data_IF_218232177671
#
_entry.id   IF_218232177671
#
_cell.length_a   1.000
_cell.length_b   1.000
_cell.length_c   1.000
_cell.angle_alpha   90.00
_cell.angle_beta   90.00
_cell.angle_gamma   90.00
#
_symmetry.space_group_name_H-M   'P 1'
#
loop_
_entity.id
_entity.type
_entity.pdbx_description
1 polymer ?
2 polymer ?
3 non-polymer ?
4 non-polymer ?
5 non-polymer ?
6 water ?
#
# COMPACT_ATOMS: atom_id res chain seq x y z
N UNK A 2 9.22 6.89 18.49
CA UNK A 2 8.16 7.56 19.23
C UNK A 2 7.31 8.45 18.34
N UNK A 3 5.99 8.38 18.49
CA UNK A 3 5.13 9.22 17.68
C UNK A 3 5.14 10.65 18.22
N UNK A 4 5.07 11.65 17.36
CA UNK A 4 4.98 13.03 17.84
C UNK A 4 3.73 13.22 18.67
N UNK A 5 3.83 14.13 19.62
CA UNK A 5 2.70 14.38 20.51
C UNK A 5 1.48 14.77 19.70
N UNK A 6 0.36 14.13 20.01
CA UNK A 6 -0.88 14.38 19.32
C UNK A 6 -1.24 13.37 18.25
N UNK A 7 -0.29 12.56 17.79
CA UNK A 7 -0.53 11.60 16.72
C UNK A 7 -0.91 10.22 17.24
N UNK A 8 -1.78 9.53 16.49
CA UNK A 8 -2.07 8.12 16.75
C UNK A 8 -2.33 7.41 15.43
N UNK A 9 -2.15 6.09 15.46
CA UNK A 9 -2.38 5.22 14.32
C UNK A 9 -3.34 4.13 14.75
N UNK A 10 -4.44 3.98 14.01
CA UNK A 10 -5.50 3.05 14.40
C UNK A 10 -6.00 2.31 13.16
N UNK A 11 -6.62 1.14 13.38
CA UNK A 11 -7.30 0.48 12.26
C UNK A 11 -8.37 1.40 11.67
N UNK A 12 -8.45 1.43 10.35
CA UNK A 12 -9.41 2.29 9.67
C UNK A 12 -10.84 1.84 9.97
N UNK A 13 -11.68 2.80 10.37
CA UNK A 13 -13.05 2.53 10.77
C UNK A 13 -13.99 3.45 10.02
N UNK A 14 -15.29 3.13 10.12
CA UNK A 14 -16.28 3.89 9.35
C UNK A 14 -16.20 5.38 9.64
N UNK A 15 -15.98 5.76 10.90
CA UNK A 15 -15.98 7.19 11.24
C UNK A 15 -14.84 7.95 10.59
N UNK A 16 -13.82 7.26 10.10
CA UNK A 16 -12.69 7.92 9.46
C UNK A 16 -12.85 8.08 7.96
N UNK A 17 -13.81 7.40 7.35
CA UNK A 17 -13.88 7.32 5.90
C UNK A 17 -14.18 8.66 5.26
N UNK A 18 -15.16 9.44 5.72
CA UNK A 18 -15.41 10.73 5.07
C UNK A 18 -14.16 11.59 4.97
N UNK A 19 -13.42 11.68 6.07
CA UNK A 19 -12.21 12.50 6.08
C UNK A 19 -11.13 11.92 5.19
N UNK A 20 -10.90 10.59 5.24
CA UNK A 20 -9.85 10.01 4.41
C UNK A 20 -10.19 10.15 2.94
N UNK A 21 -11.47 10.01 2.59
CA UNK A 21 -11.88 10.23 1.21
C UNK A 21 -11.60 11.66 0.77
N UNK A 22 -11.86 12.63 1.64
CA UNK A 22 -11.51 14.01 1.29
C UNK A 22 -10.01 14.16 1.08
N UNK A 23 -9.20 13.60 1.98
CA UNK A 23 -7.74 13.68 1.87
C UNK A 23 -7.27 13.05 0.56
N UNK A 24 -7.77 11.85 0.25
CA UNK A 24 -7.40 11.23 -1.01
C UNK A 24 -7.81 12.10 -2.20
N UNK A 25 -8.98 12.73 -2.13
CA UNK A 25 -9.42 13.56 -3.22
C UNK A 25 -8.50 14.76 -3.42
N UNK A 26 -7.91 15.27 -2.33
CA UNK A 26 -6.99 16.38 -2.40
C UNK A 26 -5.61 15.99 -2.91
N UNK A 27 -5.15 14.76 -2.62
CA UNK A 27 -3.76 14.42 -2.80
C UNK A 27 -3.48 13.38 -3.87
N UNK A 28 -4.48 12.64 -4.33
CA UNK A 28 -4.27 11.55 -5.29
C UNK A 28 -5.12 11.84 -6.53
N UNK A 29 -4.53 11.96 -7.72
CA UNK A 29 -5.31 12.35 -8.90
C UNK A 29 -6.05 11.22 -9.61
N UNK A 30 -6.48 10.22 -8.89
CA UNK A 30 -7.41 9.22 -9.37
C UNK A 30 -8.65 9.35 -8.49
N UNK A 31 -9.81 9.52 -9.12
CA UNK A 31 -11.08 9.61 -8.42
C UNK A 31 -11.59 8.21 -8.14
N UNK A 32 -11.70 7.87 -6.87
CA UNK A 32 -12.20 6.54 -6.54
C UNK A 32 -13.71 6.54 -6.34
N UNK A 33 -14.39 5.52 -6.84
CA UNK A 33 -15.84 5.39 -6.63
C UNK A 33 -16.13 5.02 -5.18
N UNK A 34 -17.40 5.19 -4.80
CA UNK A 34 -17.80 4.91 -3.43
C UNK A 34 -17.49 3.48 -3.04
N UNK A 35 -17.61 2.54 -3.99
CA UNK A 35 -17.34 1.14 -3.69
C UNK A 35 -15.94 0.93 -3.11
N UNK A 36 -14.96 1.72 -3.56
CA UNK A 36 -13.60 1.61 -3.04
C UNK A 36 -13.58 1.81 -1.53
N UNK A 37 -14.32 2.81 -1.06
CA UNK A 37 -14.38 3.14 0.36
C UNK A 37 -15.24 2.17 1.15
N UNK A 38 -16.31 1.66 0.56
CA UNK A 38 -17.07 0.61 1.23
C UNK A 38 -16.22 -0.65 1.43
N UNK A 39 -15.43 -1.03 0.42
CA UNK A 39 -14.58 -2.22 0.53
C UNK A 39 -13.51 -2.02 1.58
N UNK A 40 -13.09 -0.78 1.78
CA UNK A 40 -12.08 -0.48 2.79
C UNK A 40 -12.57 -0.80 4.20
N UNK A 41 -13.87 -1.05 4.36
CA UNK A 41 -14.45 -1.41 5.65
C UNK A 41 -14.74 -2.89 5.76
N UNK A 42 -14.48 -3.66 4.71
CA UNK A 42 -14.83 -5.07 4.72
C UNK A 42 -13.58 -5.83 5.07
N UNK A 43 -13.50 -6.51 6.22
CA UNK A 43 -12.27 -7.23 6.57
C UNK A 43 -11.87 -8.22 5.49
N UNK A 44 -12.84 -8.68 4.69
CA UNK A 44 -12.59 -9.59 3.60
C UNK A 44 -12.16 -8.86 2.32
N UNK A 45 -12.31 -7.54 2.25
CA UNK A 45 -11.85 -6.78 1.10
C UNK A 45 -10.63 -5.97 1.54
N UNK A 46 -10.80 -4.71 1.95
CA UNK A 46 -9.69 -3.86 2.35
C UNK A 46 -9.81 -3.42 3.81
N UNK A 47 -10.45 -4.24 4.66
CA UNK A 47 -10.74 -3.83 6.02
C UNK A 47 -9.98 -4.54 7.12
N UNK A 48 -8.74 -4.95 6.86
CA UNK A 48 -7.87 -5.59 7.85
C UNK A 48 -6.59 -4.81 8.09
N UNK A 49 -5.87 -4.44 7.03
CA UNK A 49 -4.58 -3.78 7.10
C UNK A 49 -4.66 -2.28 6.85
N UNK A 50 -5.85 -1.74 6.68
CA UNK A 50 -6.00 -0.32 6.46
C UNK A 50 -5.87 0.44 7.77
N UNK A 51 -5.28 1.63 7.69
CA UNK A 51 -4.97 2.40 8.90
C UNK A 51 -5.31 3.86 8.70
N UNK A 52 -5.83 4.48 9.75
CA UNK A 52 -6.01 5.92 9.81
C UNK A 52 -4.89 6.53 10.64
N UNK A 53 -4.40 7.68 10.19
CA UNK A 53 -3.43 8.48 10.93
C UNK A 53 -4.22 9.64 11.51
N UNK A 54 -4.24 9.76 12.84
CA UNK A 54 -5.03 10.75 13.55
C UNK A 54 -4.15 11.78 14.24
N UNK A 55 -4.71 12.97 14.44
CA UNK A 55 -3.99 14.08 15.06
C UNK A 55 -4.93 14.79 16.03
N UNK A 56 -4.38 15.15 17.20
CA UNK A 56 -5.05 16.01 18.16
C UNK A 56 -4.15 17.22 18.41
N UNK A 57 -4.65 18.43 18.12
CA UNK A 57 -3.85 19.61 18.41
C UNK A 57 -3.63 19.77 19.90
N UNK A 58 -4.69 19.58 20.69
CA UNK A 58 -4.61 19.70 22.14
C UNK A 58 -5.37 18.53 22.74
N UNK A 59 -5.14 18.30 24.03
CA UNK A 59 -5.81 17.18 24.69
C UNK A 59 -7.33 17.37 24.76
N UNK A 60 -7.85 18.56 24.48
CA UNK A 60 -9.29 18.81 24.48
C UNK A 60 -9.95 18.46 23.14
N UNK A 61 -9.18 18.14 22.13
CA UNK A 61 -9.74 17.95 20.81
C UNK A 61 -9.98 16.49 20.52
N UNK A 62 -11.10 16.13 19.89
CA UNK A 62 -11.24 14.78 19.37
C UNK A 62 -10.20 14.55 18.30
N UNK A 63 -9.59 13.36 18.22
CA UNK A 63 -8.61 13.11 17.16
C UNK A 63 -9.28 13.21 15.80
N UNK A 64 -8.57 13.81 14.85
CA UNK A 64 -9.07 13.97 13.50
C UNK A 64 -8.16 13.25 12.53
N UNK A 65 -8.74 12.75 11.44
CA UNK A 65 -7.97 12.06 10.42
C UNK A 65 -7.13 13.08 9.65
N UNK A 66 -5.83 12.81 9.56
CA UNK A 66 -4.93 13.61 8.73
C UNK A 66 -4.26 12.80 7.64
N UNK A 67 -4.44 11.50 7.61
CA UNK A 67 -3.87 10.68 6.56
C UNK A 67 -4.33 9.26 6.75
N UNK A 68 -3.89 8.39 5.84
CA UNK A 68 -4.27 7.00 5.96
C UNK A 68 -3.71 6.16 4.85
N UNK A 69 -3.77 4.85 5.07
CA UNK A 69 -3.39 3.84 4.09
C UNK A 69 -4.56 2.89 3.95
N UNK A 70 -5.04 2.72 2.73
CA UNK A 70 -6.05 1.70 2.45
C UNK A 70 -5.34 0.56 1.76
N UNK A 71 -5.51 -0.65 2.31
CA UNK A 71 -4.77 -1.81 1.85
C UNK A 71 -5.68 -3.00 1.66
N UNK A 72 -5.24 -3.93 0.79
CA UNK A 72 -5.98 -5.13 0.44
C UNK A 72 -5.04 -6.32 0.50
N UNK A 73 -5.50 -7.42 1.07
CA UNK A 73 -4.78 -8.69 1.04
C UNK A 73 -4.99 -9.40 -0.30
N UNK A 74 -3.91 -9.96 -0.85
CA UNK A 74 -3.94 -10.67 -2.12
C UNK A 74 -3.04 -11.89 -2.08
N UNK A 75 -3.22 -12.84 -2.99
CA UNK A 75 -2.18 -13.86 -3.19
C UNK A 75 -0.89 -13.17 -3.64
N UNK A 76 0.24 -13.72 -3.22
CA UNK A 76 1.52 -13.03 -3.47
C UNK A 76 1.99 -13.24 -4.90
N UNK A 77 2.19 -12.19 -5.67
CA UNK A 77 2.62 -12.37 -7.08
C UNK A 77 4.13 -12.29 -7.29
N UNK A 78 4.93 -12.25 -6.24
CA UNK A 78 6.38 -12.06 -6.31
C UNK A 78 7.16 -13.32 -5.95
N UNK A 79 6.49 -14.37 -5.47
CA UNK A 79 7.16 -15.58 -4.98
C UNK A 79 6.54 -16.79 -5.65
N UNK A 80 7.35 -17.83 -5.84
CA UNK A 80 6.80 -19.12 -6.26
C UNK A 80 6.05 -19.76 -5.10
N UNK A 81 5.35 -20.86 -5.38
CA UNK A 81 4.63 -21.58 -4.34
C UNK A 81 5.54 -22.23 -3.31
N UNK A 82 6.85 -22.29 -3.57
CA UNK A 82 7.83 -22.77 -2.61
C UNK A 82 8.72 -21.65 -2.06
N UNK A 83 8.39 -20.40 -2.34
CA UNK A 83 9.00 -19.27 -1.66
C UNK A 83 10.12 -18.56 -2.38
N UNK A 84 10.53 -19.04 -3.55
CA UNK A 84 11.59 -18.40 -4.30
C UNK A 84 11.12 -17.06 -4.85
N UNK A 85 11.98 -16.06 -4.87
CA UNK A 85 11.66 -14.84 -5.63
C UNK A 85 11.55 -15.16 -7.11
N UNK A 86 10.51 -14.62 -7.76
CA UNK A 86 10.27 -14.86 -9.17
C UNK A 86 9.93 -13.56 -9.87
N UNK A 87 10.28 -13.41 -11.15
CA UNK A 87 9.81 -12.22 -11.88
C UNK A 87 8.29 -12.19 -11.89
N UNK A 88 7.74 -10.99 -11.92
CA UNK A 88 6.29 -10.86 -11.94
C UNK A 88 5.73 -11.18 -13.32
N UNK A 89 4.50 -11.66 -13.32
CA UNK A 89 3.73 -11.95 -14.52
C UNK A 89 2.71 -10.85 -14.70
N UNK A 90 2.82 -10.13 -15.83
CA UNK A 90 1.93 -9.01 -16.15
C UNK A 90 1.28 -9.34 -17.48
N UNK A 91 0.13 -10.02 -17.48
CA UNK A 91 -0.52 -10.35 -18.75
C UNK A 91 -0.76 -9.10 -19.58
N UNK A 92 -0.40 -9.18 -20.87
CA UNK A 92 -0.38 -8.01 -21.72
C UNK A 92 -1.76 -7.45 -21.96
N UNK A 93 -2.78 -8.29 -21.91
CA UNK A 93 -4.15 -7.85 -22.09
C UNK A 93 -4.78 -7.35 -20.80
N UNK A 94 -4.03 -7.36 -19.69
CA UNK A 94 -4.58 -7.02 -18.38
C UNK A 94 -3.59 -6.14 -17.61
N UNK A 95 -3.16 -5.01 -18.20
CA UNK A 95 -2.19 -4.16 -17.50
C UNK A 95 -2.79 -3.42 -16.31
N UNK A 96 -4.09 -3.13 -16.34
CA UNK A 96 -4.74 -2.48 -15.21
C UNK A 96 -5.04 -3.44 -14.07
N UNK A 97 -4.80 -4.73 -14.27
CA UNK A 97 -4.99 -5.70 -13.21
C UNK A 97 -3.69 -5.88 -12.43
N UNK A 98 -3.82 -6.35 -11.21
CA UNK A 98 -2.65 -6.69 -10.42
C UNK A 98 -1.78 -7.65 -11.21
N UNK A 99 -0.49 -7.70 -10.93
CA UNK A 99 0.32 -8.82 -11.41
C UNK A 99 -0.29 -10.14 -10.97
N UNK A 100 -0.15 -11.14 -11.81
CA UNK A 100 -0.85 -12.40 -11.63
C UNK A 100 -0.02 -13.27 -10.71
N UNK A 101 -0.64 -13.78 -9.64
CA UNK A 101 0.00 -14.66 -8.70
C UNK A 101 -0.13 -16.10 -9.17
N UNK A 102 0.78 -16.97 -8.75
CA UNK A 102 0.60 -18.39 -9.05
C UNK A 102 -0.67 -18.93 -8.42
N UNK A 103 -1.31 -19.86 -9.13
CA UNK A 103 -2.54 -20.46 -8.63
C UNK A 103 -2.28 -21.17 -7.30
N UNK A 104 -3.16 -20.96 -6.35
CA UNK A 104 -3.14 -21.72 -5.11
C UNK A 104 -1.83 -21.54 -4.34
N UNK A 105 -1.28 -20.32 -4.35
CA UNK A 105 -0.10 -20.06 -3.55
C UNK A 105 -0.46 -19.95 -2.07
N UNK A 106 0.40 -20.42 -1.17
CA UNK A 106 0.16 -20.25 0.27
C UNK A 106 0.61 -18.90 0.81
N UNK A 107 1.22 -18.07 -0.03
CA UNK A 107 1.79 -16.80 0.40
C UNK A 107 0.89 -15.65 -0.03
N UNK A 108 0.89 -14.61 0.80
CA UNK A 108 0.06 -13.44 0.57
C UNK A 108 0.93 -12.20 0.41
N UNK A 109 0.34 -11.17 -0.19
CA UNK A 109 0.90 -9.85 -0.25
C UNK A 109 -0.13 -8.86 0.26
N UNK A 110 0.35 -7.78 0.84
CA UNK A 110 -0.49 -6.65 1.23
C UNK A 110 -0.28 -5.57 0.18
N UNK A 111 -1.36 -5.20 -0.50
CA UNK A 111 -1.32 -4.19 -1.55
C UNK A 111 -1.81 -2.86 -0.97
N UNK A 112 -0.97 -1.85 -1.01
CA UNK A 112 -1.37 -0.51 -0.62
C UNK A 112 -2.10 0.15 -1.78
N UNK A 113 -3.41 0.27 -1.66
CA UNK A 113 -4.26 0.90 -2.66
C UNK A 113 -4.17 2.42 -2.65
N UNK A 114 -4.07 3.02 -1.46
CA UNK A 114 -3.92 4.47 -1.39
C UNK A 114 -3.09 4.81 -0.16
N UNK A 115 -2.23 5.82 -0.32
CA UNK A 115 -1.42 6.37 0.75
C UNK A 115 -1.49 7.89 0.63
N UNK A 116 -1.83 8.58 1.70
CA UNK A 116 -1.91 10.03 1.67
C UNK A 116 -1.80 10.61 3.07
N UNK A 117 -1.12 11.75 3.18
CA UNK A 117 -0.94 12.45 4.44
C UNK A 117 -0.92 13.96 4.17
N UNK A 118 -1.78 14.71 4.86
CA UNK A 118 -1.83 16.16 4.66
C UNK A 118 -0.48 16.80 5.02
N UNK A 119 -0.13 17.82 4.24
CA UNK A 119 1.23 18.35 4.30
C UNK A 119 1.67 18.92 5.66
N UNK A 120 0.81 19.52 6.47
CA UNK A 120 1.30 20.04 7.77
C UNK A 120 1.82 18.95 8.68
N UNK A 121 1.50 17.69 8.42
CA UNK A 121 1.83 16.58 9.31
C UNK A 121 2.94 15.71 8.76
N UNK A 122 3.61 16.17 7.71
CA UNK A 122 4.65 15.37 7.07
C UNK A 122 5.98 15.54 7.79
N UNK A 123 6.90 14.62 7.48
CA UNK A 123 8.25 14.59 8.02
C UNK A 123 8.31 14.29 9.50
N UNK A 124 7.26 13.67 10.03
CA UNK A 124 7.18 13.26 11.43
C UNK A 124 7.18 11.76 11.59
N UNK A 125 7.36 11.01 10.50
CA UNK A 125 7.37 9.56 10.58
C UNK A 125 6.01 8.91 10.68
N UNK A 126 4.92 9.66 10.45
CA UNK A 126 3.58 9.09 10.65
C UNK A 126 3.25 8.00 9.63
N UNK A 127 3.48 8.26 8.34
CA UNK A 127 3.18 7.21 7.35
C UNK A 127 4.10 6.00 7.56
N UNK A 128 5.37 6.25 7.87
CA UNK A 128 6.29 5.16 8.17
C UNK A 128 5.81 4.35 9.37
N UNK A 129 5.29 5.03 10.39
CA UNK A 129 4.76 4.33 11.57
C UNK A 129 3.53 3.49 11.21
N UNK A 130 2.66 4.02 10.37
CA UNK A 130 1.53 3.22 9.91
C UNK A 130 2.00 1.98 9.16
N UNK A 131 2.97 2.14 8.27
CA UNK A 131 3.54 1.00 7.56
C UNK A 131 4.13 -0.01 8.55
N UNK A 132 4.89 0.47 9.52
CA UNK A 132 5.46 -0.44 10.51
C UNK A 132 4.36 -1.16 11.29
N UNK A 133 3.25 -0.49 11.57
CA UNK A 133 2.15 -1.14 12.28
C UNK A 133 1.55 -2.26 11.44
N UNK A 134 1.39 -2.02 10.14
CA UNK A 134 0.92 -3.04 9.21
C UNK A 134 1.86 -4.23 9.18
N UNK A 135 3.17 -3.97 9.07
CA UNK A 135 4.16 -5.04 9.03
C UNK A 135 4.14 -5.84 10.32
N UNK A 136 4.05 -5.15 11.46
CA UNK A 136 4.00 -5.86 12.74
C UNK A 136 2.72 -6.66 12.87
N UNK A 137 1.60 -6.13 12.39
CA UNK A 137 0.35 -6.89 12.39
C UNK A 137 0.51 -8.17 11.58
N UNK A 138 1.08 -8.07 10.39
CA UNK A 138 1.32 -9.27 9.59
C UNK A 138 2.18 -10.27 10.33
N UNK A 139 3.18 -9.79 11.09
CA UNK A 139 4.08 -10.69 11.78
C UNK A 139 3.40 -11.47 12.91
N UNK A 140 2.42 -10.87 13.58
CA UNK A 140 1.78 -11.52 14.73
C UNK A 140 0.51 -12.29 14.35
N UNK A 141 -0.02 -12.09 13.15
CA UNK A 141 -1.24 -12.77 12.77
C UNK A 141 -1.13 -14.29 12.84
N UNK A 142 -0.05 -14.93 12.37
CA UNK A 142 0.00 -16.39 12.47
C UNK A 142 -0.12 -16.90 13.90
N UNK A 143 0.57 -16.26 14.85
CA UNK A 143 0.48 -16.67 16.25
C UNK A 143 -0.93 -16.49 16.81
N UNK A 144 -1.72 -15.62 16.22
CA UNK A 144 -3.11 -15.44 16.60
C UNK A 144 -4.05 -16.40 15.89
N UNK A 145 -3.52 -17.34 15.12
CA UNK A 145 -4.33 -18.34 14.46
C UNK A 145 -4.75 -18.00 13.04
N UNK A 146 -4.22 -16.93 12.47
CA UNK A 146 -4.57 -16.53 11.13
C UNK A 146 -3.88 -17.43 10.12
N UNK A 147 -4.55 -17.67 9.00
CA UNK A 147 -3.93 -18.33 7.85
C UNK A 147 -3.22 -17.35 6.92
N UNK A 148 -3.16 -16.07 7.27
CA UNK A 148 -2.49 -15.07 6.45
C UNK A 148 -0.99 -15.18 6.65
N UNK A 149 -0.26 -15.30 5.54
CA UNK A 149 1.20 -15.37 5.55
C UNK A 149 1.70 -14.29 4.61
N UNK A 150 1.73 -13.05 5.09
CA UNK A 150 2.05 -11.89 4.26
C UNK A 150 3.56 -11.73 4.15
N UNK A 151 4.08 -11.97 2.95
CA UNK A 151 5.50 -11.95 2.68
C UNK A 151 5.99 -10.73 1.93
N UNK A 152 5.09 -9.91 1.41
CA UNK A 152 5.46 -8.75 0.62
C UNK A 152 4.40 -7.68 0.79
N UNK A 153 4.82 -6.43 0.79
CA UNK A 153 3.94 -5.26 0.68
C UNK A 153 4.29 -4.59 -0.63
N UNK A 154 3.27 -4.15 -1.37
CA UNK A 154 3.55 -3.54 -2.67
C UNK A 154 2.52 -2.46 -2.98
N UNK A 155 2.82 -1.67 -3.99
CA UNK A 155 1.98 -0.58 -4.43
C UNK A 155 2.31 -0.26 -5.89
N UNK A 156 1.41 0.50 -6.52
CA UNK A 156 1.68 1.17 -7.78
C UNK A 156 1.95 2.65 -7.50
N UNK A 157 2.96 3.18 -8.18
CA UNK A 157 3.34 4.58 -8.02
C UNK A 157 3.41 5.22 -9.39
N UNK A 158 2.61 6.26 -9.60
CA UNK A 158 2.63 7.00 -10.85
C UNK A 158 4.05 7.49 -11.16
N UNK A 159 4.46 7.37 -12.42
CA UNK A 159 5.83 7.71 -12.78
C UNK A 159 6.15 9.20 -12.62
N UNK A 160 5.14 10.06 -12.55
CA UNK A 160 5.37 11.47 -12.28
C UNK A 160 5.45 11.80 -10.79
N UNK A 161 5.16 10.83 -9.91
CA UNK A 161 5.04 11.11 -8.48
C UNK A 161 6.38 10.86 -7.77
N UNK A 162 7.26 11.84 -7.87
CA UNK A 162 8.55 11.73 -7.18
C UNK A 162 8.40 11.70 -5.67
N UNK A 163 7.44 12.46 -5.12
CA UNK A 163 7.19 12.43 -3.68
C UNK A 163 6.94 11.01 -3.21
N UNK A 164 6.03 10.32 -3.88
CA UNK A 164 5.73 8.95 -3.51
C UNK A 164 6.88 8.01 -3.75
N UNK A 165 7.52 8.12 -4.91
CA UNK A 165 8.64 7.22 -5.20
C UNK A 165 9.71 7.35 -4.14
N UNK A 166 10.04 8.57 -3.73
CA UNK A 166 11.07 8.76 -2.72
C UNK A 166 10.66 8.13 -1.39
N UNK A 167 9.40 8.28 -0.99
CA UNK A 167 8.96 7.67 0.25
C UNK A 167 9.13 6.15 0.20
N UNK A 168 8.60 5.54 -0.87
CA UNK A 168 8.71 4.08 -0.97
C UNK A 168 10.16 3.63 -0.97
N UNK A 169 11.05 4.34 -1.67
CA UNK A 169 12.46 3.98 -1.64
C UNK A 169 13.03 4.09 -0.24
N UNK A 170 12.70 5.17 0.48
CA UNK A 170 13.20 5.36 1.83
C UNK A 170 12.68 4.29 2.79
N UNK A 171 11.50 3.72 2.52
CA UNK A 171 10.95 2.63 3.31
C UNK A 171 11.43 1.25 2.89
N UNK A 172 12.38 1.17 1.96
CA UNK A 172 12.95 -0.11 1.58
C UNK A 172 12.24 -0.83 0.46
N UNK A 173 11.35 -0.17 -0.27
CA UNK A 173 10.75 -0.79 -1.43
C UNK A 173 11.66 -0.61 -2.63
N UNK A 174 11.52 -1.51 -3.61
CA UNK A 174 12.28 -1.46 -4.86
C UNK A 174 11.31 -1.54 -6.03
N UNK A 175 11.71 -0.90 -7.15
CA UNK A 175 10.99 -1.04 -8.40
C UNK A 175 11.23 -2.42 -8.97
N UNK A 176 10.16 -3.10 -9.35
CA UNK A 176 10.21 -4.45 -9.85
C UNK A 176 9.78 -4.51 -11.31
N UNK A 177 10.50 -5.31 -12.09
CA UNK A 177 10.08 -5.62 -13.45
C UNK A 177 10.83 -4.92 -14.57
N UNK A 178 11.70 -3.98 -14.24
CA UNK A 178 12.54 -3.31 -15.22
C UNK A 178 11.91 -2.13 -15.93
N UNK A 179 10.62 -1.90 -15.77
CA UNK A 179 9.92 -0.84 -16.49
C UNK A 179 8.60 -0.62 -15.78
N UNK A 180 7.99 0.55 -15.95
CA UNK A 180 6.66 0.76 -15.39
C UNK A 180 5.61 0.07 -16.23
N UNK A 181 4.43 -0.10 -15.61
CA UNK A 181 3.27 -0.67 -16.29
C UNK A 181 2.66 0.39 -17.20
N UNK A 182 2.56 0.09 -18.50
CA UNK A 182 1.94 0.98 -19.47
C UNK A 182 0.43 0.80 -19.44
N UNK A 183 -0.31 1.88 -19.58
CA UNK A 183 -1.75 1.77 -19.56
C UNK A 183 -2.33 1.41 -18.23
N UNK A 184 -1.62 1.68 -17.14
CA UNK A 184 -2.10 1.33 -15.82
C UNK A 184 -3.29 2.22 -15.41
N UNK A 185 -3.16 3.51 -15.56
CA UNK A 185 -4.23 4.45 -15.24
C UNK A 185 -5.10 4.72 -16.46
N UNK A 186 -6.40 4.93 -16.21
CA UNK A 186 -7.34 5.14 -17.31
C UNK A 186 -7.27 6.56 -17.87
N UNK A 187 -7.20 7.59 -17.03
CA UNK A 187 -7.34 8.97 -17.48
C UNK A 187 -6.07 9.79 -17.27
N UNK A 188 -5.22 9.39 -16.36
CA UNK A 188 -4.01 10.15 -16.07
C UNK A 188 -3.04 10.11 -17.24
N UNK A 189 -2.35 11.22 -17.45
CA UNK A 189 -1.33 11.32 -18.47
C UNK A 189 -0.04 11.77 -17.80
N UNK A 190 1.06 11.03 -17.92
CA UNK A 190 1.16 9.71 -18.53
C UNK A 190 0.40 8.66 -17.71
N UNK A 191 0.10 7.52 -18.33
CA UNK A 191 -0.71 6.49 -17.69
C UNK A 191 0.12 5.40 -17.04
N UNK A 192 1.43 5.62 -16.88
CA UNK A 192 2.39 4.63 -16.40
C UNK A 192 2.54 4.66 -14.88
N UNK A 193 2.76 3.47 -14.31
CA UNK A 193 3.00 3.32 -12.88
C UNK A 193 4.05 2.24 -12.63
N UNK A 194 4.98 2.53 -11.73
CA UNK A 194 5.90 1.53 -11.24
C UNK A 194 5.23 0.60 -10.25
N UNK A 195 5.58 -0.67 -10.31
CA UNK A 195 5.32 -1.59 -9.22
C UNK A 195 6.51 -1.50 -8.25
N UNK A 196 6.22 -1.16 -7.00
CA UNK A 196 7.24 -1.12 -5.96
C UNK A 196 6.88 -2.13 -4.89
N UNK A 197 7.88 -2.83 -4.37
CA UNK A 197 7.60 -3.92 -3.44
C UNK A 197 8.69 -4.03 -2.38
N UNK A 198 8.27 -4.49 -1.19
CA UNK A 198 9.18 -4.74 -0.08
C UNK A 198 8.84 -6.12 0.49
N UNK A 199 9.80 -7.04 0.47
CA UNK A 199 9.61 -8.34 1.11
C UNK A 199 9.79 -8.21 2.60
N UNK A 200 8.94 -8.89 3.37
CA UNK A 200 8.84 -8.73 4.81
C UNK A 200 8.77 -10.10 5.48
N UNK A 201 8.85 -10.07 6.81
CA UNK A 201 8.66 -11.27 7.60
C UNK A 201 9.66 -12.35 7.24
N UNK A 202 9.16 -13.57 7.07
CA UNK A 202 10.01 -14.69 6.74
C UNK A 202 10.66 -14.56 5.36
N UNK A 203 10.20 -13.63 4.52
CA UNK A 203 10.84 -13.36 3.24
C UNK A 203 11.70 -12.11 3.24
N UNK A 204 11.91 -11.47 4.40
CA UNK A 204 12.63 -10.20 4.39
C UNK A 204 14.04 -10.32 3.82
N UNK A 205 14.69 -11.49 3.96
CA UNK A 205 16.01 -11.71 3.40
C UNK A 205 16.03 -11.59 1.88
N UNK A 206 14.88 -11.68 1.23
CA UNK A 206 14.81 -11.57 -0.23
C UNK A 206 14.64 -10.12 -0.69
N UNK A 207 14.57 -9.15 0.24
CA UNK A 207 14.18 -7.81 -0.17
C UNK A 207 15.12 -7.22 -1.22
N UNK A 208 16.39 -7.57 -1.17
CA UNK A 208 17.36 -7.03 -2.11
C UNK A 208 17.47 -7.82 -3.40
N UNK A 209 16.61 -8.81 -3.63
CA UNK A 209 16.62 -9.62 -4.85
C UNK A 209 15.57 -9.05 -5.79
N UNK A 210 16.02 -8.24 -6.73
CA UNK A 210 15.18 -7.56 -7.69
C UNK A 210 15.29 -8.25 -9.02
N UNK A 211 14.19 -8.37 -9.74
CA UNK A 211 14.18 -8.80 -11.14
C UNK A 211 13.93 -7.58 -12.02
N UNK A 212 14.88 -7.27 -12.90
CA UNK A 212 14.82 -6.13 -13.81
C UNK A 212 14.18 -6.48 -15.14
N UNK A 213 13.28 -7.45 -15.10
CA UNK A 213 12.49 -7.90 -16.23
C UNK A 213 11.26 -8.57 -15.63
N UNK A 214 10.29 -8.86 -16.49
CA UNK A 214 9.11 -9.57 -16.04
C UNK A 214 8.68 -10.52 -17.14
N UNK A 215 7.62 -11.26 -16.83
CA UNK A 215 6.99 -12.15 -17.76
C UNK A 215 5.67 -11.54 -18.23
N UNK B 1 -1.05 4.47 -5.29
CA UNK B 1 -2.29 4.83 -5.87
C UNK B 1 -2.76 3.83 -6.89
N UNK B 2 -3.71 2.98 -6.51
CA UNK B 2 -4.27 2.04 -7.40
C UNK B 2 -5.11 2.79 -8.47
N UNK B 3 -5.32 2.14 -9.63
CA UNK B 3 -6.17 2.72 -10.62
C UNK B 3 -7.65 2.57 -10.13
N UNK B 4 -8.62 3.11 -10.85
CA UNK B 4 -10.02 3.07 -10.42
C UNK B 4 -10.77 1.79 -10.84
N UNK B 5 -10.07 0.70 -11.38
CA UNK B 5 -10.74 -0.57 -11.78
C UNK B 5 -11.40 -1.20 -10.51
X LIG C 1 -14.18 11.39 -3.98
X LIG C 1 -13.74 12.57 -4.60
X LIG C 1 -13.22 10.24 -4.38
X LIG C 1 -13.04 10.17 -5.75
X LIG C 1 -11.86 10.48 -3.61
X LIG C 1 -11.04 9.36 -3.81
X LIG C 1 -15.08 11.16 -4.23
X LIG C 1 -14.18 11.48 -3.01
X LIG C 1 -14.31 13.18 -4.41
X LIG C 1 -13.60 9.39 -4.11
X LIG C 1 -13.45 9.47 -6.03
X LIG C 1 -12.07 10.64 -2.67
X LIG C 1 -11.47 11.31 -3.92
X LIG C 1 -10.29 9.65 -4.11
X LIG D 1 3.37 0.21 15.56
X LIG D 1 4.62 -0.38 15.31
X LIG D 1 3.59 1.74 15.54
X LIG D 1 4.35 2.11 14.44
X LIG D 1 2.17 2.38 15.50
X LIG D 1 1.56 2.18 16.74
X LIG D 1 3.00 -0.05 16.42
X LIG D 1 2.70 -0.03 14.91
X LIG D 1 4.90 -0.67 16.07
X LIG D 1 4.06 2.02 16.34
X LIG D 1 1.68 1.99 14.76
X LIG D 1 2.27 3.32 15.28
X LIG D 1 1.78 2.84 17.23
X LIG E 1 14.32 0.24 4.88
X LIG E 1 15.38 0.68 4.10
X LIG E 1 14.71 -1.13 5.48
X LIG E 1 13.77 -1.57 6.40
X LIG E 1 14.82 -2.11 4.29
X LIG E 1 15.02 -3.38 4.83
X LIG E 1 13.49 0.14 4.37
X LIG E 1 14.11 0.86 5.61
X LIG E 1 15.55 -1.06 5.95
X LIG E 1 15.54 -1.81 3.71
X LIG E 1 14.01 -2.04 3.75
X LIG F 1 4.85 -11.97 8.46
X LIG F 1 5.27 -11.06 7.55
X LIG F 1 5.14 -13.36 7.91
X LIG F 1 6.48 -13.75 8.04
X LIG F 1 4.21 -14.25 8.72
X LIG F 1 4.64 -15.55 8.51
X LIG F 1 3.90 -11.89 8.65
X LIG F 1 5.30 -11.87 9.31
X LIG F 1 4.96 -13.41 6.95
X LIG F 1 6.52 -14.59 7.92
X LIG F 1 3.29 -14.09 8.45
X LIG F 1 4.25 -13.98 9.66
X LIG G 1 18.26 -3.00 -2.34
X LIG G 1 17.85 -3.57 -3.55
X LIG G 1 16.99 -2.57 -1.57
X LIG G 1 16.27 -3.65 -1.13
X LIG G 1 17.51 -1.69 -0.40
X LIG G 1 16.41 -1.47 0.43
X LIG G 1 18.83 -2.23 -2.47
X LIG G 1 18.77 -3.62 -1.79
X LIG G 1 18.55 -3.77 -3.98
X LIG G 1 16.40 -2.05 -2.14
X LIG G 1 15.82 -3.40 -0.44
X LIG G 1 17.89 -0.88 -0.76
X LIG G 1 18.24 -2.14 0.03
X LIG G 1 16.72 -1.12 1.15
X LIG H 1 4.11 -22.74 2.87
X LIG H 1 3.88 -23.57 3.99
X LIG H 1 4.73 -23.16 5.16
X LIG H 1 4.21 -23.74 6.35
X LIG H 1 5.00 -23.48 7.49
X LIG H 1 4.44 -24.21 8.68
X LIG H 1 3.73 -23.32 9.53
X LIG H 1 2.73 -23.96 10.31
X LIG H 1 1.43 -23.96 9.57
X LIG H 1 0.67 -22.82 9.95
X LIG H 1 -0.60 -22.78 9.31
X LIG H 1 -0.62 -21.64 8.34
X LIG H 1 0.00 -20.52 8.95
X LIG H 1 -0.24 -19.31 8.26
X LIG H 1 1.06 -18.63 7.98
X LIG H 1 1.96 -18.85 9.06
X LIG H 1 3.23 -18.23 8.83
X LIG H 1 4.20 -19.25 8.33
X LIG H 1 5.41 -18.65 7.89
X LIG H 1 3.79 -21.96 2.95
X LIG H 1 4.08 -24.49 3.76
X LIG H 1 2.94 -23.50 4.25
X LIG H 1 4.71 -22.19 5.24
X LIG H 1 5.64 -23.47 5.02
X LIG H 1 4.99 -22.53 7.68
X LIG H 1 5.91 -23.77 7.34
X LIG H 1 5.17 -24.62 9.17
X LIG H 1 3.84 -24.90 8.36
X LIG H 1 2.62 -23.50 11.15
X LIG H 1 3.00 -24.88 10.48
X LIG H 1 0.94 -24.77 9.80
X LIG H 1 1.59 -23.94 8.62
X LIG H 1 -1.29 -22.64 9.97
X LIG H 1 -0.76 -23.61 8.84
X LIG H 1 -1.54 -21.42 8.11
X LIG H 1 -0.14 -21.89 7.53
X LIG H 1 -0.79 -18.73 8.82
X LIG H 1 -0.70 -19.48 7.43
X LIG H 1 0.91 -17.68 7.88
X LIG H 1 1.44 -18.99 7.18
X LIG H 1 3.56 -17.86 9.67
X LIG H 1 3.13 -17.52 8.18
X LIG H 1 3.81 -19.73 7.59
X LIG H 1 4.41 -19.88 9.05
X LIG H 1 6.06 -19.19 7.77
X LIG I 1 10.83 6.43 10.77
X LIG I 1 10.90 7.07 9.55
X LIG I 1 10.93 8.38 9.27
X LIG I 1 10.90 9.18 10.38
X LIG I 1 10.83 8.65 11.72
X LIG I 1 10.80 7.25 11.87
X LIG I 1 10.74 6.61 13.11
X LIG I 1 10.80 9.71 12.63
X LIG I 1 10.84 10.84 11.88
X LIG I 1 10.93 10.58 10.51
X LIG I 1 10.96 11.65 9.43
X LIG I 1 12.07 11.40 8.42
X LIG I 1 12.52 12.68 8.06
X LIG I 1 11.34 10.68 7.21
X LIG I 1 11.93 11.05 6.08
X LIG I 1 12.27 9.93 4.88
X LIG I 1 10.92 9.48 4.36
X LIG I 1 12.99 8.83 5.60
X LIG I 1 13.07 10.73 3.89
X LIG I 1 9.90 11.25 7.34
X LIG I 1 9.72 11.55 8.75
X LIG I 1 8.86 10.24 6.94
X LIG I 1 7.61 10.72 7.34
X LIG I 1 6.30 9.98 6.72
X LIG I 1 6.58 8.53 6.68
X LIG I 1 5.10 10.47 7.41
X LIG I 1 6.32 10.46 5.17
X LIG I 1 6.14 11.92 4.57
X LIG I 1 7.35 12.18 3.74
X LIG I 1 5.72 12.89 5.60
X LIG I 1 4.88 11.73 3.56
X LIG I 1 3.69 10.77 1.68
X LIG I 1 5.03 10.86 2.45
X LIG I 1 2.67 10.07 2.57
X LIG I 1 3.93 9.98 0.41
X LIG I 1 3.24 12.22 1.40
X LIG I 1 4.20 12.93 0.61
X LIG I 1 1.96 12.31 0.60
X LIG I 1 0.88 12.04 1.11
X LIG I 1 2.02 12.74 -0.69
X LIG I 1 0.85 12.93 -1.54
X LIG I 1 0.15 11.67 -1.92
X LIG I 1 1.06 10.64 -2.45
X LIG I 1 1.88 10.86 -3.33
X LIG I 1 0.97 9.38 -1.95
X LIG I 1 1.69 8.24 -2.45
X LIG I 1 0.92 7.65 -3.65
X LIG I 1 1.73 6.19 -4.35
X LIG I 1 0.76 4.75 -3.67
X LIG I 1 -0.68 4.92 -4.07
X LIG I 1 -1.48 5.57 -3.34
#
# INVERSE_FOLDING_TARGET
>A
MGLPSGASIVPLAQEHIPALRRINSLLLPVAYPDSFYHKALDPLASGLFSRAILWQDTNADPPKVVGGLICRLEPNPFLSVTGEPTPVQLPADQPQRAPQAPKDTPFHAIYIQSLALLSPYRSLGLAAAALDHIIATAAVLPAAGSNIDARTIYAHVWTENEEGLKWYESRGFVKEGGEPVKGYYFKLRPDTAWIVRRHIGESAKLNDVVHHHHHH
>B
MVNAL
>C hetero
1 GOL C1 O1 C2 O2 C3 O3 H11 H12 HO1 H2 HO2 H31 H32 HO3
>D hetero
1 GOL C1 O1 C2 O2 C3 O3 H11 H12 HO1 H2 H31 H32 HO3
>E hetero
1 GOL C1 O1 C2 O2 C3 O3 H11 H12 H2 H31 H32
>F hetero
1 GOL C1 O1 C2 O2 C3 O3 H11 H12 H2 HO2 H31 H32
>G hetero
1 GOL C1 O1 C2 O2 C3 O3 H11 H12 HO1 H2 HO2 H31 H32 HO3
>H hetero
1 P6G O1 C2 C3 O4 C5 C6 O7 C8 C9 O10 C11 C12 O13 C14 C15 O16 C17 C18 O19 H1 H21 H22 H31 H32 H51 H52 H61 H62 H81 H82 H91 H92 H111 H112 H121 H122 H141 H142 H151 H152 H171 H172 H181 H182 H19
>I hetero
1 CMC N1A C2A N3A C4A C5A C6A N6A N7A C8A N9A C1B C2B O2B C3B O3B P3B O7A O8A O9A C4B O4B C5B O5B P1A O1A O2A O3A P2A O4A O5A O6A CBP CCP CDP CEP CAP OAP C9P O9P N8P C7P C6P C5P O5P N4P C3P C2P S1P C1 C2 O21
#
